data_IF_219822235801
#
_entry.id   IF_219822235801
#
_cell.length_a   1.000
_cell.length_b   1.000
_cell.length_c   1.000
_cell.angle_alpha   90.00
_cell.angle_beta   90.00
_cell.angle_gamma   90.00
#
_symmetry.space_group_name_H-M   'P 1'
#
loop_
_entity.id
_entity.type
_entity.pdbx_description
1 polymer ?
#
# COMPACT_ATOMS: atom_id res chain seq x y z
N UNK A 1 43.41 -65.65 0.17
CA UNK A 1 42.84 -64.36 -0.05
C UNK A 1 41.18 -63.53 0.60
N UNK A 2 41.44 -64.11 1.99
CA UNK A 2 42.02 -62.63 2.65
C UNK A 2 40.16 -61.86 3.38
N UNK A 3 39.68 -62.19 4.15
CA UNK A 3 38.69 -61.94 4.44
C UNK A 3 38.18 -60.34 4.65
N UNK A 4 39.99 -59.81 5.05
CA UNK A 4 40.02 -58.75 5.61
C UNK A 4 39.58 -57.55 4.23
N UNK A 5 39.59 -57.79 3.39
CA UNK A 5 39.29 -57.04 2.16
C UNK A 5 37.77 -56.89 1.52
N UNK A 6 36.96 -57.71 2.15
CA UNK A 6 35.49 -57.69 1.54
C UNK A 6 34.64 -56.79 2.75
N UNK A 7 35.55 -56.29 3.71
CA UNK A 7 34.71 -55.65 5.15
C UNK A 7 35.49 -53.86 4.58
N UNK A 8 36.19 -53.95 4.11
CA UNK A 8 36.72 -52.41 3.38
C UNK A 8 35.96 -51.56 2.46
N UNK A 9 35.43 -52.71 1.28
CA UNK A 9 34.62 -51.69 0.41
C UNK A 9 33.22 -51.65 1.08
N UNK A 10 32.79 -52.06 1.75
CA UNK A 10 31.06 -51.83 1.82
C UNK A 10 30.96 -50.01 3.21
N UNK A 11 32.10 -50.46 4.10
CA UNK A 11 32.37 -49.02 4.55
C UNK A 11 32.34 -47.44 3.89
N UNK A 12 33.40 -48.13 3.01
CA UNK A 12 33.75 -46.96 2.06
C UNK A 12 32.48 -46.40 1.30
N UNK A 13 31.87 -47.44 0.53
CA UNK A 13 29.97 -46.50 0.10
C UNK A 13 29.39 -46.69 0.83
N UNK A 14 29.43 -46.73 2.35
CA UNK A 14 28.09 -46.17 3.08
C UNK A 14 28.48 -45.10 3.46
N UNK A 15 29.74 -45.08 4.16
CA UNK A 15 30.39 -43.07 4.28
C UNK A 15 30.62 -42.37 3.16
N UNK A 16 30.29 -42.75 2.04
CA UNK A 16 30.10 -42.09 0.73
C UNK A 16 28.67 -41.34 0.99
N UNK A 17 27.33 -42.36 0.70
CA UNK A 17 26.00 -42.30 1.08
C UNK A 17 26.36 -41.51 2.12
N UNK A 18 26.72 -41.61 3.61
CA UNK A 18 25.85 -41.22 4.58
C UNK A 18 26.36 -39.63 4.38
N UNK A 19 27.45 -39.05 3.86
CA UNK A 19 28.30 -37.72 3.89
C UNK A 19 27.03 -36.71 2.42
N UNK A 20 26.76 -37.81 1.71
CA UNK A 20 26.05 -36.94 0.74
C UNK A 20 24.67 -36.60 1.24
N UNK A 21 24.47 -37.49 1.57
CA UNK A 21 22.84 -37.20 3.17
C UNK A 21 22.75 -36.20 4.06
N UNK A 22 24.38 -36.63 4.86
CA UNK A 22 24.23 -34.88 5.55
C UNK A 22 24.68 -33.83 4.56
N UNK A 23 25.32 -34.04 3.30
CA UNK A 23 25.68 -32.80 2.79
C UNK A 23 24.08 -32.53 1.71
N UNK A 24 22.54 -33.09 1.45
CA UNK A 24 21.93 -32.97 1.64
C UNK A 24 21.29 -32.35 2.79
N UNK A 25 21.43 -32.75 3.55
CA UNK A 25 19.93 -32.40 4.58
C UNK A 25 20.89 -31.07 5.12
N UNK A 26 21.97 -30.97 5.19
CA UNK A 26 22.86 -29.51 5.61
C UNK A 26 22.40 -28.67 4.20
N UNK A 27 22.15 -28.56 3.56
CA UNK A 27 21.65 -27.74 2.23
C UNK A 27 19.96 -27.81 2.22
N UNK A 28 19.42 -28.66 2.41
CA UNK A 28 17.91 -28.10 2.96
C UNK A 28 17.71 -28.04 3.79
N UNK A 29 18.70 -27.58 4.84
CA UNK A 29 18.54 -26.86 6.46
C UNK A 29 19.58 -25.50 6.28
N UNK A 30 19.81 -25.45 5.09
CA UNK A 30 20.86 -24.06 4.88
C UNK A 30 20.14 -23.19 3.76
N UNK A 31 19.10 -23.50 3.20
CA UNK A 31 17.81 -22.96 2.23
C UNK A 31 16.90 -22.35 3.08
N UNK A 32 16.48 -22.83 4.48
CA UNK A 32 15.73 -22.17 5.44
C UNK A 32 16.86 -21.19 6.20
N UNK A 33 15.65 -19.72 6.08
CA UNK A 33 16.21 -18.35 6.19
C UNK A 33 17.68 -17.76 6.47
N UNK A 34 17.95 -17.79 4.82
CA UNK A 34 18.28 -16.22 4.03
C UNK A 34 16.83 -15.29 3.75
N UNK A 35 15.75 -15.41 4.60
CA UNK A 35 15.08 -14.60 3.55
C UNK A 35 15.86 -13.22 3.15
N UNK A 36 15.70 -13.01 2.01
CA UNK A 36 16.22 -11.55 1.79
C UNK A 36 16.09 -10.50 2.86
N UNK A 37 17.17 -9.45 3.34
CA UNK A 37 17.32 -9.04 4.30
C UNK A 37 15.54 -7.84 4.01
N UNK A 38 14.48 -7.81 5.20
CA UNK A 38 13.67 -6.88 4.63
C UNK A 38 13.28 -6.22 4.57
N UNK A 39 13.82 -5.11 4.10
CA UNK A 39 13.72 -3.40 4.57
C UNK A 39 12.34 -3.52 4.54
N UNK A 40 11.60 -3.16 6.19
CA UNK A 40 11.09 -2.13 6.04
C UNK A 40 10.74 -1.04 5.98
N UNK A 41 9.52 -0.71 4.51
CA UNK A 41 9.34 0.62 3.71
C UNK A 41 7.69 1.07 4.18
N UNK A 42 7.66 2.16 3.79
CA UNK A 42 6.36 3.05 3.80
C UNK A 42 5.64 2.08 3.17
N UNK A 43 4.00 1.48 3.56
CA UNK A 43 3.29 1.30 2.61
C UNK A 43 3.36 -0.18 3.21
N UNK A 44 4.25 -1.14 3.57
CA UNK A 44 4.24 -2.30 4.15
C UNK A 44 3.54 -2.96 5.28
N UNK A 45 2.78 -3.86 5.53
CA UNK A 45 2.54 -4.24 7.09
C UNK A 45 3.79 -4.14 8.03
N UNK A 46 4.02 -4.25 9.14
CA UNK A 46 5.35 -4.06 10.29
C UNK A 46 5.20 -5.88 10.19
N UNK A 47 6.71 -6.58 10.24
CA UNK A 47 6.58 -7.48 10.44
C UNK A 47 6.34 -7.89 11.80
N UNK A 48 5.59 -8.97 12.28
CA UNK A 48 5.25 -8.90 13.45
C UNK A 48 6.50 -9.38 14.93
N UNK A 49 6.83 -9.35 15.90
CA UNK A 49 7.75 -9.57 16.70
C UNK A 49 6.91 -10.49 18.25
N UNK A 50 7.76 -10.46 18.75
CA UNK A 50 7.68 -10.57 19.83
C UNK A 50 8.65 -10.29 20.92
N UNK A 51 8.80 -9.36 22.21
CA UNK A 51 9.80 -9.42 22.99
C UNK A 51 9.60 -8.91 24.46
N UNK A 52 10.51 -9.32 25.31
CA UNK A 52 10.24 -9.14 26.54
C UNK A 52 10.22 -7.23 26.42
N UNK A 53 8.98 -6.82 27.63
CA UNK A 53 9.30 -5.87 28.01
C UNK A 53 9.83 -5.54 29.27
N UNK A 54 9.98 -4.10 29.36
CA UNK A 54 10.85 -3.89 30.70
C UNK A 54 10.86 -4.12 31.91
N UNK A 55 9.32 -4.98 32.14
CA UNK A 55 8.83 -5.62 33.11
C UNK A 55 9.27 -7.40 33.01
N UNK A 56 9.49 -7.93 32.25
CA UNK A 56 9.88 -9.17 31.55
C UNK A 56 8.88 -9.49 31.03
N UNK A 57 7.90 -8.94 30.73
CA UNK A 57 6.44 -9.58 30.15
C UNK A 57 6.65 -9.45 28.41
N UNK A 58 6.25 -10.48 27.93
CA UNK A 58 6.37 -10.61 26.27
C UNK A 58 5.15 -9.83 25.96
N UNK A 59 5.63 -9.23 25.18
CA UNK A 59 4.76 -8.23 24.30
C UNK A 59 5.11 -8.29 22.66
N UNK A 60 4.13 -8.70 21.58
CA UNK A 60 3.96 -8.49 20.49
C UNK A 60 3.80 -7.17 20.17
N UNK A 61 4.06 -6.73 18.95
CA UNK A 61 3.70 -5.47 18.07
C UNK A 61 2.58 -5.19 17.89
N UNK A 62 1.59 -6.19 17.85
CA UNK A 62 0.36 -6.65 17.67
C UNK A 62 -0.84 -6.04 18.57
N UNK A 63 0.06 -6.83 19.60
CA UNK A 63 -0.95 -6.27 20.96
C UNK A 63 -0.37 -5.02 21.43
N UNK A 64 0.30 -4.61 21.38
CA UNK A 64 0.64 -2.72 21.63
C UNK A 64 -0.21 -1.82 20.50
N UNK A 65 -1.03 -1.94 19.08
CA UNK A 65 -1.94 -1.38 18.62
C UNK A 65 -2.86 -1.13 19.21
N UNK A 66 -3.76 -1.85 19.64
CA UNK A 66 -4.99 -2.04 20.03
C UNK A 66 -5.74 -0.82 19.66
N UNK A 67 -6.14 -1.12 18.13
CA UNK A 67 -6.65 -0.35 17.56
C UNK A 67 -5.80 1.82 16.99
N UNK A 68 -4.73 1.28 18.19
CA UNK A 68 -4.33 3.35 18.02
C UNK A 68 -3.37 3.05 16.83
N UNK A 69 -2.83 4.50 16.49
CA UNK A 69 -1.66 4.95 15.89
C UNK A 69 -0.44 4.47 16.60
N UNK A 70 0.38 3.43 15.90
CA UNK A 70 1.71 3.11 16.99
C UNK A 70 2.55 3.99 16.24
N UNK A 71 3.72 4.44 17.33
CA UNK A 71 5.16 5.04 17.38
C UNK A 71 5.86 3.87 17.59
N UNK A 72 6.89 3.06 16.50
CA UNK A 72 7.31 1.86 16.63
C UNK A 72 8.61 2.72 16.34
N UNK A 73 9.89 3.06 17.55
CA UNK A 73 11.04 3.46 17.46
C UNK A 73 12.45 2.42 17.57
N UNK A 74 12.90 2.54 16.88
CA UNK A 74 14.48 1.65 17.02
C UNK A 74 15.86 2.66 17.87
N UNK A 75 16.12 2.07 18.46
CA UNK A 75 17.32 2.95 19.10
C UNK A 75 18.24 2.51 20.04
N UNK A 76 19.11 2.77 20.64
CA UNK A 76 20.40 2.28 21.34
C UNK A 76 20.65 3.30 22.78
N UNK A 77 21.09 3.27 23.84
CA UNK A 77 21.98 3.85 24.88
C UNK A 77 22.82 4.09 24.69
N UNK A 78 23.77 3.66 23.75
CA UNK A 78 25.03 4.94 23.76
C UNK A 78 24.68 5.56 22.84
N UNK A 79 23.28 5.67 22.15
CA UNK A 79 22.46 6.83 21.27
C UNK A 79 22.15 7.38 22.97
N UNK A 80 22.66 8.93 22.72
CA UNK A 80 22.42 9.76 23.61
C UNK A 80 20.97 10.36 23.49
N UNK A 81 20.60 10.60 22.46
CA UNK A 81 19.47 11.10 21.81
C UNK A 81 18.31 10.51 22.43
N UNK A 82 18.29 9.27 22.83
CA UNK A 82 16.88 8.54 23.43
C UNK A 82 16.48 9.45 24.87
N UNK A 83 17.14 10.17 26.14
CA UNK A 83 16.63 11.01 26.87
C UNK A 83 15.85 11.74 26.06
N UNK A 84 16.39 12.46 25.39
CA UNK A 84 15.65 13.86 24.67
C UNK A 84 14.46 13.05 24.22
N UNK A 85 14.21 11.76 23.29
CA UNK A 85 13.30 11.95 22.62
C UNK A 85 12.03 11.29 23.59
N UNK A 86 12.71 10.74 24.28
CA UNK A 86 10.83 9.97 26.00
C UNK A 86 10.69 11.36 26.44
N UNK A 87 11.57 12.33 26.78
CA UNK A 87 11.18 14.08 26.60
C UNK A 87 10.15 14.45 26.03
N UNK A 88 10.57 14.11 24.49
CA UNK A 88 9.47 14.66 23.27
C UNK A 88 8.20 13.63 23.26
N UNK A 89 8.33 12.88 23.43
CA UNK A 89 6.75 11.60 23.66
C UNK A 89 6.25 12.47 24.64
N UNK A 90 6.51 12.53 26.09
CA UNK A 90 5.60 13.15 26.88
C UNK A 90 4.64 14.35 26.60
N UNK A 91 6.07 15.19 25.87
CA UNK A 91 5.32 16.50 25.29
C UNK A 91 4.64 16.34 24.03
N UNK A 92 4.63 15.67 23.37
CA UNK A 92 3.60 15.47 22.38
C UNK A 92 2.71 14.66 22.78
N UNK A 93 2.46 13.86 23.76
CA UNK A 93 0.85 13.64 24.63
C UNK A 93 0.52 14.61 25.21
N UNK A 94 0.78 15.73 25.76
CA UNK A 94 0.58 17.25 26.57
C UNK A 94 -0.19 18.23 25.76
N UNK A 95 0.66 18.56 24.49
CA UNK A 95 0.31 19.26 23.48
C UNK A 95 -1.03 19.04 22.47
N UNK A 96 -1.25 17.34 22.28
CA UNK A 96 -1.64 16.94 21.68
C UNK A 96 -2.63 15.71 22.59
N UNK A 97 -3.40 15.79 23.30
CA UNK A 97 -4.00 14.99 23.92
C UNK A 97 -5.67 13.87 23.61
N UNK A 98 -5.38 14.81 22.22
CA UNK A 98 -6.96 14.09 21.74
C UNK A 98 -6.44 13.01 20.35
N UNK A 99 -5.27 13.10 20.42
CA UNK A 99 -4.57 12.10 19.70
C UNK A 99 -4.32 10.67 19.77
N UNK A 100 -4.56 9.34 19.43
CA UNK A 100 -4.87 8.02 20.14
C UNK A 100 -3.57 7.78 19.45
N UNK A 101 -2.47 7.77 19.84
CA UNK A 101 -0.82 6.58 19.29
C UNK A 101 -0.41 6.34 20.85
N UNK A 102 0.20 5.21 20.83
CA UNK A 102 1.21 4.23 21.91
C UNK A 102 2.70 4.59 21.34
N UNK A 103 3.54 4.97 21.72
CA UNK A 103 4.95 4.47 21.70
C UNK A 103 5.72 3.48 21.95
N UNK A 104 5.92 2.43 21.07
CA UNK A 104 6.63 0.81 21.27
C UNK A 104 7.86 1.40 21.03
N UNK A 105 9.25 1.16 21.97
CA UNK A 105 10.51 1.50 21.72
C UNK A 105 11.43 0.76 22.28
N UNK A 106 12.04 -0.26 20.88
CA UNK A 106 13.14 -1.12 20.97
C UNK A 106 14.42 -1.08 20.59
N UNK A 107 14.93 -1.23 21.77
CA UNK A 107 16.62 -0.98 22.63
C UNK A 107 16.93 -2.39 22.14
N UNK A 108 17.67 -1.77 20.44
CA UNK A 108 18.74 -2.75 19.80
C UNK A 108 19.87 -3.10 20.60
N UNK A 109 20.49 -2.40 21.92
CA UNK A 109 21.97 -3.20 22.67
C UNK A 109 21.01 -3.55 23.61
N UNK A 110 20.26 -3.29 24.50
CA UNK A 110 19.84 -3.98 25.30
C UNK A 110 20.47 -3.90 26.70
N UNK A 111 21.49 -2.80 26.49
CA UNK A 111 22.68 -2.17 27.59
C UNK A 111 21.10 -1.11 28.45
N UNK A 112 21.89 -0.85 29.45
CA UNK A 112 21.47 -0.04 30.69
C UNK A 112 19.74 -0.41 31.27
N UNK A 113 19.21 -1.33 30.70
CA UNK A 113 18.10 -1.56 30.57
C UNK A 113 17.40 -1.67 32.01
N UNK A 114 18.47 -1.82 33.28
CA UNK A 114 18.19 -1.71 34.26
C UNK A 114 17.77 -0.37 34.71
N UNK A 115 18.66 0.25 34.27
CA UNK A 115 19.04 1.72 35.00
C UNK A 115 17.99 2.48 34.58
N UNK A 116 17.36 2.57 32.83
CA UNK A 116 15.86 2.74 32.57
C UNK A 116 14.70 2.44 33.18
N UNK A 117 14.85 0.80 33.94
CA UNK A 117 13.79 0.98 34.42
C UNK A 117 13.88 1.44 36.33
N UNK A 118 15.17 1.56 36.82
CA UNK A 118 14.89 2.60 37.97
C UNK A 118 14.47 3.86 37.78
N UNK A 119 14.79 4.47 36.55
CA UNK A 119 14.52 5.61 36.14
C UNK A 119 12.83 5.66 35.80
N UNK A 120 12.27 4.63 35.49
CA UNK A 120 10.70 4.83 35.45
C UNK A 120 10.61 4.65 36.96
N UNK A 121 10.78 3.64 37.70
CA UNK A 121 10.45 3.21 38.89
C UNK A 121 10.43 4.47 39.85
N UNK A 122 10.92 5.80 39.84
CA UNK A 122 11.24 6.63 40.44
C UNK A 122 10.66 7.95 40.12
N UNK A 123 9.77 7.75 39.09
CA UNK A 123 9.11 8.47 38.36
C UNK A 123 9.93 9.72 37.43
N UNK A 124 11.14 9.68 37.02
CA UNK A 124 11.79 10.24 36.14
C UNK A 124 11.74 10.33 34.87
N UNK A 125 10.73 9.45 34.38
CA UNK A 125 10.10 9.38 32.79
C UNK A 125 8.62 8.77 33.50
N UNK A 126 7.59 9.85 32.81
CA UNK A 126 6.50 9.59 32.66
C UNK A 126 6.11 9.79 31.43
N UNK A 127 5.23 8.76 31.26
CA UNK A 127 4.46 8.48 29.61
C UNK A 127 4.51 6.86 29.27
N UNK A 128 3.24 6.45 28.94
CA UNK A 128 3.61 4.96 28.90
C UNK A 128 4.22 4.29 27.42
N UNK A 129 5.76 5.03 27.45
CA UNK A 129 7.02 4.35 26.50
C UNK A 129 6.41 2.41 27.04
N UNK A 130 6.41 1.66 25.70
CA UNK A 130 6.56 0.49 26.12
C UNK A 130 8.14 -0.01 25.70
N UNK A 131 9.06 -0.21 26.06
CA UNK A 131 10.16 -0.23 25.74
C UNK A 131 10.48 -1.81 26.03
N UNK A 132 10.94 -2.50 24.79
CA UNK A 132 11.20 -3.83 24.92
C UNK A 132 12.72 -3.81 24.51
N UNK A 133 13.26 -5.01 24.42
CA UNK A 133 14.59 -5.23 24.45
C UNK A 133 15.01 -6.45 23.12
N UNK A 134 15.49 -6.05 22.00
CA UNK A 134 16.01 -6.90 21.00
C UNK A 134 17.76 -7.54 21.33
N UNK A 135 17.36 -7.94 22.26
CA UNK A 135 18.71 -8.98 22.84
C UNK A 135 18.99 -9.99 21.63
N UNK A 136 20.23 -9.56 21.03
CA UNK A 136 20.35 -10.34 19.67
C UNK A 136 19.99 -9.90 18.52
N UNK A 137 19.37 -8.84 17.88
CA UNK A 137 19.71 -7.87 17.32
C UNK A 137 18.39 -8.39 16.10
N UNK A 138 17.65 -9.30 16.77
CA UNK A 138 16.67 -10.55 15.64
C UNK A 138 15.59 -9.29 14.83
N UNK A 139 15.41 -8.47 15.78
CA UNK A 139 14.22 -7.30 15.09
C UNK A 139 14.87 -6.85 14.68
N UNK A 140 15.68 -5.93 15.32
CA UNK A 140 16.86 -5.07 13.96
C UNK A 140 16.86 -5.53 13.19
N UNK A 141 17.70 -6.64 12.61
CA UNK A 141 17.79 -7.67 11.24
C UNK A 141 16.68 -7.37 10.43
N UNK A 142 15.65 -7.55 11.12
CA UNK A 142 14.08 -7.91 10.98
C UNK A 142 13.22 -6.99 9.59
N UNK A 143 13.65 -5.69 10.30
CA UNK A 143 13.76 -4.43 10.45
C UNK A 143 14.57 -3.82 8.91
N UNK A 144 15.20 -4.42 8.87
CA UNK A 144 16.51 -3.57 8.11
C UNK A 144 17.62 -2.60 8.56
N UNK A 145 17.33 -2.15 10.30
CA UNK A 145 18.08 -1.12 10.71
C UNK A 145 19.54 -1.20 10.89
N UNK A 146 19.89 -0.38 9.66
CA UNK A 146 21.36 -0.51 9.92
C UNK A 146 21.87 1.17 10.62
N UNK A 147 21.12 1.98 10.58
CA UNK A 147 21.43 3.03 11.28
C UNK A 147 20.50 3.86 12.80
N UNK A 148 20.43 4.59 13.49
CA UNK A 148 19.57 4.47 14.52
C UNK A 148 19.89 6.06 14.74
N UNK A 149 18.60 6.77 15.40
CA UNK A 149 17.38 6.07 15.58
C UNK A 149 16.58 6.48 14.48
N UNK A 150 15.40 5.06 14.24
CA UNK A 150 14.64 5.19 13.00
C UNK A 150 13.20 4.92 14.00
N UNK A 151 12.32 5.52 13.45
CA UNK A 151 11.05 5.78 14.17
C UNK A 151 10.13 5.26 12.63
N UNK A 152 8.89 4.39 12.72
CA UNK A 152 7.91 3.99 11.80
C UNK A 152 6.80 4.52 13.07
N UNK A 153 5.66 5.63 11.65
CA UNK A 153 4.58 5.22 11.76
C UNK A 153 3.93 4.32 11.44
N UNK A 154 2.99 3.45 12.33
CA UNK A 154 1.96 2.24 12.21
C UNK A 154 0.76 2.53 12.01
N UNK A 155 -0.10 2.57 11.57
CA UNK A 155 -1.65 2.78 11.10
C UNK A 155 -2.48 2.06 12.53
N UNK A 156 -3.48 1.88 12.47
CA UNK A 156 -4.29 0.94 13.30
C UNK A 156 -4.23 -0.64 12.81
N UNK A 157 -3.83 -0.95 11.15
CA UNK A 157 -3.74 -2.24 10.61
C UNK A 157 -2.36 -2.35 10.54
N UNK A 158 -1.46 -2.00 11.32
CA UNK A 158 -0.02 -2.18 10.98
C UNK A 158 0.61 -1.88 9.91
N UNK A 159 0.10 -1.28 9.14
CA UNK A 159 0.81 -0.49 8.15
C UNK A 159 1.43 0.46 8.21
N UNK A 160 3.24 0.11 7.64
CA UNK A 160 3.82 1.77 7.84
C UNK A 160 3.38 2.30 7.05
N UNK A 161 3.26 3.52 7.99
CA UNK A 161 2.77 5.21 6.98
C UNK A 161 3.75 5.96 6.85
N UNK A 162 5.10 6.46 7.35
CA UNK A 162 6.16 7.06 7.38
C UNK A 162 6.96 5.81 8.06
N UNK A 163 8.04 6.54 7.51
CA UNK A 163 9.81 6.35 8.50
C UNK A 163 10.68 7.72 8.39
N UNK A 164 11.06 7.63 9.65
CA UNK A 164 12.00 8.97 10.26
C UNK A 164 13.63 8.25 10.60
N UNK A 165 14.42 9.13 10.05
CA UNK A 165 15.73 8.54 10.88
C UNK A 165 15.72 9.84 11.70
N UNK A 166 15.69 9.77 12.83
CA UNK A 166 15.27 10.14 14.38
C UNK A 166 14.14 10.88 14.52
N UNK A 167 13.86 11.54 15.28
CA UNK A 167 12.87 12.07 16.00
C UNK A 167 12.40 13.22 15.14
N UNK A 168 11.23 13.05 14.08
CA UNK A 168 11.31 14.37 12.66
C UNK A 168 10.69 15.36 13.49
N UNK A 169 10.12 15.83 14.84
CA UNK A 169 9.46 17.10 15.59
C UNK A 169 8.43 16.11 16.04
N UNK A 170 7.82 17.59 16.79
CA UNK A 170 6.51 17.04 17.47
C UNK A 170 5.17 17.39 16.57
N UNK A 171 5.10 18.81 15.98
CA UNK A 171 4.24 19.23 14.81
C UNK A 171 4.29 18.33 13.30
N UNK A 172 5.09 17.71 13.53
CA UNK A 172 5.32 16.68 12.06
C UNK A 172 4.51 16.14 12.64
N UNK A 173 4.76 14.86 13.46
CA UNK A 173 3.97 13.58 13.97
C UNK A 173 2.70 13.64 14.35
N UNK A 174 2.69 14.83 15.01
CA UNK A 174 0.71 15.02 15.33
C UNK A 174 0.43 15.39 13.61
N UNK A 175 0.54 15.90 13.00
CA UNK A 175 -0.09 16.30 11.66
C UNK A 175 -0.27 14.67 11.10
N UNK A 176 1.01 13.75 10.82
CA UNK A 176 1.19 12.75 10.44
C UNK A 176 0.22 11.86 11.06
N UNK A 177 0.20 11.90 12.00
CA UNK A 177 -0.81 10.83 13.08
C UNK A 177 -1.99 11.39 13.06
N UNK A 178 -2.49 12.78 12.76
CA UNK A 178 -4.08 13.05 12.50
C UNK A 178 -4.22 12.80 10.82
N UNK A 179 -3.38 12.48 9.83
CA UNK A 179 -4.00 12.59 8.44
C UNK A 179 -3.96 10.89 8.21
N UNK A 180 -3.13 9.93 9.27
CA UNK A 180 -3.41 7.86 9.35
C UNK A 180 -4.86 8.40 9.83
N UNK A 181 -5.58 9.21 11.03
CA UNK A 181 -6.48 9.01 11.57
C UNK A 181 -8.05 9.90 10.66
N UNK A 182 -7.28 10.76 9.72
CA UNK A 182 -8.65 11.41 8.92
C UNK A 182 -8.79 10.21 7.76
N UNK A 183 -7.81 9.22 7.10
CA UNK A 183 -7.95 8.50 6.42
C UNK A 183 -9.52 7.62 6.44
N UNK A 184 -10.27 7.71 5.55
CA UNK A 184 -11.39 7.16 5.50
C UNK A 184 -11.24 5.93 5.74
N UNK A 185 -11.50 5.06 6.79
CA UNK A 185 -11.27 3.86 7.02
C UNK A 185 -11.70 3.09 6.11
N UNK A 186 -10.92 2.36 4.85
CA UNK A 186 -11.32 1.39 3.82
C UNK A 186 -11.98 0.01 4.30
N UNK A 187 -13.39 0.32 4.89
CA UNK A 187 -14.17 -0.58 5.02
C UNK A 187 -13.70 -1.98 6.14
N UNK A 188 -14.20 -1.84 7.08
CA UNK A 188 -14.43 -3.07 7.91
C UNK A 188 -15.24 -4.37 8.42
N UNK A 189 -14.72 -4.67 6.94
CA UNK A 189 -14.92 -6.30 6.58
C UNK A 189 -14.07 -6.79 6.15
N UNK A 190 -12.24 -6.36 6.27
CA UNK A 190 -11.29 -7.02 6.05
C UNK A 190 -10.92 -7.55 4.63
N UNK A 191 -11.90 -6.76 3.68
CA UNK A 191 -11.37 -7.70 2.40
C UNK A 191 -11.08 -6.71 1.41
N UNK A 192 -10.14 -7.26 0.50
CA UNK A 192 -9.15 -6.63 -0.06
C UNK A 192 -10.11 -6.42 -1.06
N UNK A 193 -10.29 -4.62 -1.27
CA UNK A 193 -10.77 -4.17 -2.50
C UNK A 193 -9.46 -3.73 -3.60
N UNK A 194 -10.05 -3.54 -4.84
CA UNK A 194 -9.35 -2.83 -6.00
C UNK A 194 -10.07 -2.11 -7.02
N UNK A 195 -10.10 -1.08 -7.41
CA UNK A 195 -10.79 -0.62 -8.43
C UNK A 195 -9.83 -0.27 -10.09
N UNK A 196 -10.88 -1.01 -11.20
CA UNK A 196 -9.98 -0.62 -12.25
C UNK A 196 -10.63 0.63 -12.81
N UNK A 197 -9.61 1.64 -13.66
CA UNK A 197 -10.25 2.81 -14.14
C UNK A 197 -10.07 2.52 -15.37
N UNK A 198 -10.76 3.18 -16.39
CA UNK A 198 -10.13 3.18 -17.81
C UNK A 198 -10.82 4.39 -18.22
N UNK A 199 -9.21 5.12 -18.52
CA UNK A 199 -9.82 6.96 -19.45
C UNK A 199 -9.73 6.59 -20.89
N UNK A 200 -9.70 7.38 -21.33
CA UNK A 200 -10.05 7.74 -23.07
C UNK A 200 -11.34 6.40 -23.84
N UNK A 201 -12.11 6.69 -22.96
CA UNK A 201 -13.41 5.58 -23.41
C UNK A 201 -14.50 6.43 -24.16
N UNK A 202 -14.87 6.16 -24.78
CA UNK A 202 -15.29 4.51 -25.42
C UNK A 202 -13.71 4.78 -27.25
N UNK A 203 -13.04 4.45 -27.43
CA UNK A 203 -12.01 3.76 -28.28
C UNK A 203 -12.84 2.91 -29.01
N UNK A 204 -13.13 3.27 -30.65
CA UNK A 204 -13.84 2.63 -31.68
C UNK A 204 -13.39 1.64 -32.00
N UNK A 205 -12.03 1.11 -31.50
CA UNK A 205 -11.46 -0.36 -32.01
C UNK A 205 -11.38 -1.43 -30.81
N UNK A 206 -11.25 -0.82 -29.46
CA UNK A 206 -10.87 -1.79 -28.72
C UNK A 206 -12.20 -1.46 -27.57
N UNK A 207 -13.12 -0.37 -27.07
CA UNK A 207 -13.91 -0.41 -25.94
C UNK A 207 -14.67 -1.92 -25.81
N UNK A 208 -15.47 -2.45 -27.34
CA UNK A 208 -16.23 -3.23 -27.24
C UNK A 208 -15.31 -4.41 -26.91
N UNK A 209 -14.15 -4.83 -26.63
CA UNK A 209 -13.30 -5.52 -26.24
C UNK A 209 -12.93 -5.61 -24.81
N UNK A 210 -13.08 -4.24 -24.54
CA UNK A 210 -13.02 -4.21 -23.27
C UNK A 210 -14.14 -4.42 -22.26
N UNK A 211 -14.99 -4.03 -22.92
CA UNK A 211 -16.85 -4.12 -22.21
C UNK A 211 -17.13 -5.57 -22.15
N UNK A 212 -16.12 -6.84 -22.83
CA UNK A 212 -16.41 -8.02 -23.03
C UNK A 212 -16.09 -8.81 -21.94
N UNK A 213 -14.42 -8.27 -22.13
CA UNK A 213 -13.33 -8.79 -20.61
C UNK A 213 -13.78 -8.40 -19.30
N UNK A 214 -14.33 -7.00 -19.54
CA UNK A 214 -14.99 -6.40 -18.02
C UNK A 214 -16.12 -7.23 -17.37
N UNK A 215 -17.02 -7.86 -18.48
CA UNK A 215 -18.67 -8.71 -18.86
C UNK A 215 -18.31 -10.08 -18.23
N UNK A 216 -17.28 -10.71 -19.27
CA UNK A 216 -16.95 -12.11 -18.84
C UNK A 216 -16.38 -12.53 -17.29
N UNK A 217 -15.47 -11.42 -17.03
CA UNK A 217 -14.66 -11.86 -15.43
C UNK A 217 -15.39 -11.17 -14.68
N UNK A 218 -16.69 -10.39 -14.74
CA UNK A 218 -17.56 -10.04 -13.53
C UNK A 218 -17.13 -9.19 -12.40
N UNK A 219 -16.04 -7.91 -13.53
CA UNK A 219 -15.73 -7.52 -12.64
C UNK A 219 -16.58 -5.58 -12.67
N UNK A 220 -16.61 -4.55 -11.35
CA UNK A 220 -16.41 -3.60 -11.42
C UNK A 220 -15.49 -2.63 -12.03
N UNK A 221 -15.74 -2.15 -12.88
CA UNK A 221 -15.07 -0.76 -13.17
C UNK A 221 -15.59 0.73 -13.29
N UNK A 222 -14.98 1.71 -13.84
CA UNK A 222 -15.33 3.18 -14.32
C UNK A 222 -14.57 3.03 -15.44
N UNK A 223 -15.30 4.03 -16.58
CA UNK A 223 -14.68 3.68 -17.84
C UNK A 223 -15.09 5.75 -17.95
N UNK A 224 -13.90 6.24 -17.71
CA UNK A 224 -14.32 7.55 -18.13
C UNK A 224 -14.33 8.05 -19.76
N UNK A 225 -15.50 8.61 -19.56
CA UNK A 225 -16.15 9.03 -21.17
C UNK A 225 -15.50 9.88 -21.87
N UNK A 226 -14.93 10.48 -22.70
CA UNK A 226 -14.81 11.60 -23.54
C UNK A 226 -16.03 11.80 -24.30
N UNK A 227 -16.55 13.00 -23.97
CA UNK A 227 -18.01 13.47 -24.37
C UNK A 227 -17.78 13.28 -26.15
N UNK A 228 -17.17 13.92 -26.79
CA UNK A 228 -17.01 13.95 -28.09
C UNK A 228 -17.36 12.69 -28.82
N UNK A 229 -16.38 11.45 -28.09
CA UNK A 229 -16.10 10.38 -28.60
C UNK A 229 -17.42 9.17 -27.94
N UNK A 230 -18.36 9.43 -26.76
CA UNK A 230 -19.44 8.99 -26.73
C UNK A 230 -20.54 9.69 -27.41
N UNK A 231 -20.16 10.46 -27.85
CA UNK A 231 -21.25 11.28 -28.81
C UNK A 231 -21.34 10.52 -30.44
N UNK A 232 -20.53 10.31 -30.95
CA UNK A 232 -19.73 9.35 -32.09
C UNK A 232 -20.15 8.20 -32.23
N UNK A 233 -19.92 7.45 -31.08
CA UNK A 233 -19.73 5.88 -30.65
C UNK A 233 -21.17 5.69 -29.21
N UNK A 234 -22.22 5.88 -29.63
CA UNK A 234 -23.39 6.19 -28.47
C UNK A 234 -23.52 4.34 -27.63
N UNK A 235 -23.46 3.60 -29.14
CA UNK A 235 -23.57 2.29 -28.58
C UNK A 235 -22.71 1.51 -27.72
N UNK A 236 -21.75 1.89 -27.95
CA UNK A 236 -20.33 1.57 -27.13
C UNK A 236 -20.75 1.79 -25.38
N UNK A 237 -21.43 3.39 -25.37
CA UNK A 237 -21.87 3.75 -23.70
C UNK A 237 -22.66 2.80 -23.55
N UNK A 238 -24.12 2.45 -24.21
CA UNK A 238 -25.30 2.28 -23.68
C UNK A 238 -24.65 1.09 -23.36
N UNK A 239 -24.04 0.25 -24.52
CA UNK A 239 -23.90 -1.34 -23.81
C UNK A 239 -23.05 -1.47 -22.85
N UNK A 240 -21.88 -0.60 -22.24
CA UNK A 240 -20.98 -0.50 -21.17
C UNK A 240 -22.40 -0.22 -19.43
N UNK A 241 -22.86 0.98 -19.48
CA UNK A 241 -24.13 1.26 -18.73
C UNK A 241 -24.71 0.17 -18.58
N UNK A 242 -25.63 -0.43 -19.31
CA UNK A 242 -26.35 -1.91 -19.21
C UNK A 242 -25.61 -3.60 -18.47
N UNK A 243 -24.30 -2.93 -19.29
CA UNK A 243 -23.38 -4.11 -18.79
C UNK A 243 -23.34 -4.02 -17.38
N UNK A 244 -23.52 -2.54 -16.46
CA UNK A 244 -23.25 -2.38 -15.00
C UNK A 244 -21.87 -1.40 -15.04
N UNK A 245 -21.36 -1.45 -15.76
CA UNK A 245 -19.95 -0.49 -15.44
C UNK A 245 -20.88 1.00 -15.48
N UNK A 246 -19.92 1.64 -14.50
CA UNK A 246 -19.93 3.13 -14.18
C UNK A 246 -19.34 4.15 -15.31
N UNK A 247 -20.17 4.82 -15.54
CA UNK A 247 -19.89 5.57 -16.75
C UNK A 247 -19.25 6.94 -15.93
N UNK A 248 -17.90 7.76 -16.16
CA UNK A 248 -17.26 8.82 -15.92
C UNK A 248 -17.26 9.65 -16.86
N UNK A 249 -17.21 10.81 -16.41
CA UNK A 249 -16.72 11.74 -17.10
C UNK A 249 -15.25 12.61 -17.56
N UNK A 250 -14.62 12.31 -19.00
CA UNK A 250 -13.09 12.51 -18.94
C UNK A 250 -13.15 14.42 -19.64
N UNK A 251 -13.86 14.99 -19.54
CA UNK A 251 -14.23 16.37 -20.06
C UNK A 251 -14.62 15.65 -21.77
N UNK A 252 -14.81 17.01 -22.74
CA UNK A 252 -15.58 16.63 -23.64
C UNK A 252 -14.64 16.46 -24.92
N UNK A 253 -13.65 17.53 -25.13
CA UNK A 253 -12.45 17.17 -26.35
C UNK A 253 -11.03 16.43 -25.03
N UNK A 254 -11.27 16.53 -24.27
CA UNK A 254 -9.79 15.93 -23.90
C UNK A 254 -8.70 16.79 -23.86
N UNK A 255 -9.31 17.54 -23.35
CA UNK A 255 -8.20 19.16 -23.48
C UNK A 255 -8.03 19.30 -21.58
N UNK A 256 -6.31 19.31 -20.83
CA UNK A 256 -6.34 19.10 -19.94
C UNK A 256 -6.60 20.85 -19.27
N UNK A 257 -8.09 20.69 -18.40
CA UNK A 257 -8.14 22.02 -17.29
C UNK A 257 -7.26 23.00 -16.86
N UNK A 258 -5.63 22.75 -17.04
CA UNK A 258 -4.67 23.50 -17.07
C UNK A 258 -4.29 24.32 -18.11
N UNK A 259 -5.04 25.93 -18.20
CA UNK A 259 -5.05 26.52 -18.89
C UNK A 259 -6.03 27.53 -19.03
N UNK A 260 -7.32 26.31 -19.25
CA UNK A 260 -8.69 27.16 -19.51
C UNK A 260 -9.21 27.78 -18.30
N UNK A 261 -10.65 28.53 -18.95
CA UNK A 261 -10.98 29.60 -17.95
C UNK A 261 -12.24 28.32 -17.27
N UNK A 262 -12.48 29.14 -16.48
CA UNK A 262 -13.98 28.26 -15.25
C UNK A 262 -14.98 28.03 -15.88
N UNK A 263 -15.57 28.90 -17.53
CA UNK A 263 -16.34 29.15 -18.70
C UNK A 263 -16.34 27.60 -19.57
N UNK A 264 -14.79 27.67 -19.46
CA UNK A 264 -14.28 26.60 -20.50
C UNK A 264 -14.54 25.48 -20.13
N UNK A 265 -14.06 25.43 -18.72
CA UNK A 265 -14.23 23.69 -17.60
C UNK A 265 -15.21 23.59 -17.74
N UNK A 266 -16.12 24.31 -17.27
CA UNK A 266 -17.49 24.00 -16.98
C UNK A 266 -18.23 23.79 -18.02
N UNK A 267 -17.79 24.20 -19.47
CA UNK A 267 -18.63 23.46 -20.82
C UNK A 267 -18.01 22.54 -20.85
N UNK A 268 -17.00 21.73 -21.04
CA UNK A 268 -15.90 20.50 -21.12
C UNK A 268 -16.76 19.19 -20.44
N UNK A 269 -17.05 19.68 -18.78
CA UNK A 269 -17.84 18.81 -17.90
C UNK A 269 -19.18 18.41 -18.40
N UNK A 270 -19.88 19.90 -18.45
CA UNK A 270 -21.48 19.76 -18.68
C UNK A 270 -21.79 19.29 -20.12
N UNK A 271 -21.25 19.69 -21.08
CA UNK A 271 -21.35 18.73 -22.51
C UNK A 271 -21.34 17.12 -22.71
N UNK A 272 -20.08 16.93 -21.32
CA UNK A 272 -20.36 15.20 -21.46
C UNK A 272 -21.09 14.72 -20.72
N UNK A 273 -21.40 15.52 -19.27
CA UNK A 273 -22.65 14.91 -18.36
C UNK A 273 -23.75 14.97 -19.27
N UNK A 274 -24.78 16.34 -20.13
CA UNK A 274 -25.06 15.57 -21.15
C UNK A 274 -25.45 14.57 -22.10
N UNK A 275 -24.57 14.28 -22.35
CA UNK A 275 -24.35 13.16 -23.25
C UNK A 275 -24.35 12.01 -22.73
N UNK A 276 -23.75 11.75 -21.71
CA UNK A 276 -23.88 10.33 -20.80
C UNK A 276 -24.64 10.37 -20.31
N UNK A 277 -25.42 11.01 -19.14
CA UNK A 277 -26.97 11.18 -18.87
C UNK A 277 -28.21 11.00 -20.17
N UNK A 278 -28.36 11.18 -21.63
CA UNK A 278 -28.68 11.49 -22.22
C UNK A 278 -29.12 9.88 -23.15
N UNK A 279 -27.36 8.96 -22.97
CA UNK A 279 -27.37 7.74 -23.44
C UNK A 279 -27.48 6.72 -22.14
N UNK A 280 -27.46 7.33 -20.93
CA UNK A 280 -27.48 5.91 -20.06
C UNK A 280 -28.91 6.24 -19.16
N UNK A 281 -29.73 7.80 -19.30
CA UNK A 281 -30.34 7.70 -18.25
C UNK A 281 -29.78 8.62 -16.82
N UNK A 282 -28.31 8.44 -16.41
CA UNK A 282 -28.18 8.44 -15.37
C UNK A 282 -27.00 9.72 -15.62
N UNK A 283 -26.89 10.84 -14.81
CA UNK A 283 -25.76 11.76 -14.51
C UNK A 283 -24.64 11.21 -13.80
N UNK A 284 -23.54 11.00 -14.67
CA UNK A 284 -21.48 11.08 -14.30
C UNK A 284 -21.78 11.71 -12.76
N UNK A 285 -21.13 10.63 -12.12
CA UNK A 285 -20.71 10.82 -10.29
C UNK A 285 -19.65 11.49 -10.59
N UNK A 286 -18.63 10.49 -11.34
CA UNK A 286 -17.40 10.15 -10.98
C UNK A 286 -16.49 11.49 -12.32
N UNK A 287 -16.01 12.40 -12.43
CA UNK A 287 -15.02 12.97 -13.13
C UNK A 287 -13.39 12.69 -12.87
N UNK A 288 -12.84 12.63 -13.82
CA UNK A 288 -11.53 12.37 -13.72
C UNK A 288 -10.60 13.45 -14.85
N UNK A 289 -10.16 14.67 -14.65
CA UNK A 289 -9.69 15.78 -15.37
C UNK A 289 -8.79 14.55 -16.20
N UNK A 290 -8.78 15.33 -17.89
CA UNK A 290 -7.58 14.91 -18.52
C UNK A 290 -6.17 15.41 -17.88
N UNK A 291 -5.42 14.62 -17.79
CA UNK A 291 -4.06 14.86 -16.95
C UNK A 291 -3.58 15.12 -15.46
N UNK A 292 -5.10 14.46 -15.05
CA UNK A 292 -5.34 14.68 -13.54
C UNK A 292 -4.69 15.89 -12.63
N UNK A 293 -4.72 17.00 -13.22
CA UNK A 293 -5.27 17.85 -12.97
C UNK A 293 -6.32 18.98 -12.76
N UNK A 294 -6.92 18.67 -11.57
CA UNK A 294 -7.73 19.82 -11.37
C UNK A 294 -7.38 21.61 -10.96
N UNK A 295 -7.90 22.64 -11.41
CA UNK A 295 -7.59 24.01 -11.15
C UNK A 295 -8.57 24.23 -9.67
N UNK A 296 -7.64 24.95 -8.56
CA UNK A 296 -8.72 25.40 -7.64
C UNK A 296 -10.07 25.84 -7.97
N UNK A 297 -11.17 25.67 -7.33
CA UNK A 297 -12.57 26.16 -7.54
C UNK A 297 -13.34 25.65 -8.98
N UNK A 298 -12.42 25.01 -9.45
CA UNK A 298 -13.38 24.01 -10.84
C UNK A 298 -14.93 23.69 -10.98
N UNK A 299 -15.58 24.49 -11.61
CA UNK A 299 -17.10 24.11 -11.46
C UNK A 299 -16.93 23.19 -12.08
N UNK A 300 -16.88 21.91 -11.29
CA UNK A 300 -17.34 20.27 -11.51
C UNK A 300 -18.60 19.69 -10.88
N UNK A 301 -19.64 20.93 -11.08
CA UNK A 301 -20.67 20.69 -10.31
C UNK A 301 -21.02 19.65 -9.14
N UNK A 302 -20.30 19.46 -8.44
CA UNK A 302 -20.54 18.56 -6.81
C UNK A 302 -19.70 17.01 -7.62
N UNK A 303 -19.47 17.05 -8.74
CA UNK A 303 -19.12 15.45 -9.08
C UNK A 303 -17.50 15.15 -8.18
N UNK A 304 -17.68 13.79 -8.34
CA UNK A 304 -16.58 13.64 -7.08
C UNK A 304 -15.15 12.94 -8.18
N UNK A 305 -14.29 13.69 -7.74
CA UNK A 305 -12.53 13.55 -8.53
C UNK A 305 -12.09 12.29 -7.77
N UNK A 306 -12.37 11.62 -9.32
CA UNK A 306 -11.61 10.38 -8.82
C UNK A 306 -10.01 10.07 -9.43
N UNK A 307 -9.15 10.45 -8.83
CA UNK A 307 -7.32 10.38 -8.77
C UNK A 307 -7.34 8.10 -9.07
N UNK A 308 -6.04 8.31 -8.97
CA UNK A 308 -5.14 7.07 -8.90
C UNK A 308 -4.41 7.00 -8.17
N UNK A 309 -4.01 5.65 -7.75
CA UNK A 309 -2.96 5.23 -6.59
C UNK A 309 -2.27 4.07 -7.42
N UNK A 310 -2.40 3.68 -8.21
CA UNK A 310 -1.21 3.01 -9.07
C UNK A 310 -1.95 3.20 -10.66
N UNK A 311 -0.65 3.55 -11.17
CA UNK A 311 0.07 3.58 -12.85
C UNK A 311 0.82 2.67 -13.13
N UNK A 312 0.21 1.79 -13.86
CA UNK A 312 1.13 0.65 -14.71
C UNK A 312 1.96 1.60 -15.81
N UNK A 313 1.99 2.94 -16.34
CA UNK A 313 1.98 3.51 -17.45
C UNK A 313 1.61 3.12 -18.73
N UNK A 314 0.61 2.63 -18.80
CA UNK A 314 0.13 1.45 -20.07
C UNK A 314 0.12 2.55 -21.15
N UNK A 315 -0.45 4.06 -20.86
CA UNK A 315 -0.57 4.74 -21.89
C UNK A 315 0.48 4.59 -23.12
N UNK A 316 2.32 4.53 -22.12
CA UNK A 316 3.35 4.69 -22.79
C UNK A 316 3.52 3.19 -23.54
N UNK A 317 2.69 2.41 -23.62
CA UNK A 317 3.13 1.17 -24.13
C UNK A 317 4.43 0.11 -24.11
N UNK A 318 4.42 -0.34 -22.50
CA UNK A 318 5.94 -0.51 -21.63
C UNK A 318 5.62 -1.77 -22.42
N UNK A 319 5.08 -2.99 -22.93
CA UNK A 319 4.39 -4.21 -23.00
C UNK A 319 3.57 -5.41 -22.15
N UNK A 320 3.04 -5.74 -22.32
CA UNK A 320 1.73 -6.85 -21.40
C UNK A 320 2.57 -7.16 -20.48
N UNK A 321 3.84 -7.63 -20.33
CA UNK A 321 4.11 -8.11 -19.19
C UNK A 321 4.63 -7.48 -18.08
N UNK A 322 4.72 -6.23 -18.30
CA UNK A 322 5.33 -5.07 -17.87
C UNK A 322 4.21 -4.25 -17.32
N UNK A 323 3.12 -4.40 -18.05
CA UNK A 323 1.80 -3.66 -17.73
C UNK A 323 1.11 -4.80 -15.98
N UNK A 324 1.22 -6.21 -16.77
CA UNK A 324 0.86 -6.99 -15.61
C UNK A 324 1.62 -6.78 -14.10
N UNK A 325 3.08 -6.92 -14.18
CA UNK A 325 4.04 -6.68 -13.60
C UNK A 325 4.10 -5.42 -12.35
N UNK A 326 3.35 -4.34 -13.20
CA UNK A 326 3.17 -3.13 -12.25
C UNK A 326 2.20 -3.43 -12.19
N UNK A 327 0.99 -3.72 -12.05
CA UNK A 327 -0.35 -4.19 -11.18
C UNK A 327 0.03 -4.49 -10.44
N UNK A 328 0.36 -5.80 -10.61
CA UNK A 328 0.06 -6.68 -9.60
C UNK A 328 1.24 -6.64 -8.77
N UNK A 329 2.73 -6.22 -8.60
CA UNK A 329 3.28 -5.72 -7.61
C UNK A 329 2.81 -4.73 -6.98
N UNK A 330 2.22 -4.16 -7.69
CA UNK A 330 1.52 -2.23 -6.54
C UNK A 330 0.59 -2.82 -6.38
N UNK A 331 -0.12 -3.49 -6.60
CA UNK A 331 -1.66 -3.48 -6.05
C UNK A 331 -1.40 -3.83 -4.18
N UNK A 332 -2.15 -2.97 -3.95
CA UNK A 332 -2.89 -3.01 -2.33
C UNK A 332 -4.18 -2.47 -2.40
N UNK A 333 -4.89 -2.97 -0.79
CA UNK A 333 -6.05 -2.48 -0.54
C UNK A 333 -6.71 -1.34 -0.77
N UNK A 334 -7.65 -1.25 -1.39
CA UNK A 334 -8.15 0.52 -1.93
C UNK A 334 -7.49 0.50 -3.00
N UNK A 335 -6.35 0.30 -3.51
CA UNK A 335 -5.71 0.71 -5.12
C UNK A 335 -6.76 0.99 -6.11
N UNK A 336 -6.82 1.99 -6.31
CA UNK A 336 -7.04 2.38 -7.99
C UNK A 336 -6.57 2.83 -9.09
N UNK A 337 -6.62 1.80 -9.84
CA UNK A 337 -5.50 1.76 -11.30
C UNK A 337 -6.01 2.26 -12.41
N UNK A 338 -5.12 3.66 -12.97
CA UNK A 338 -5.04 4.19 -13.94
C UNK A 338 -4.80 3.07 -15.49
N UNK A 339 -5.71 2.97 -16.34
CA UNK A 339 -5.58 2.23 -17.19
C UNK A 339 -5.98 3.33 -18.30
N UNK A 340 -6.26 2.35 -19.67
CA UNK A 340 -6.39 3.88 -21.30
C UNK A 340 -6.67 2.47 -21.54
N UNK A 341 -8.69 2.82 -22.02
CA UNK A 341 -9.12 1.95 -23.38
C UNK A 341 -8.38 1.47 -24.94
N UNK A 342 -7.77 2.93 -25.16
CA UNK A 342 -7.20 3.10 -26.40
C UNK A 342 -6.14 1.76 -26.69
N UNK A 343 -5.52 1.19 -25.14
CA UNK A 343 -3.90 -0.04 -25.14
C UNK A 343 -4.46 -0.91 -25.24
N UNK A 344 -4.50 -1.73 -26.36
CA UNK A 344 -4.26 -2.91 -27.06
C UNK A 344 -3.42 -4.02 -25.53
N UNK A 345 -2.39 -3.58 -25.55
CA UNK A 345 -1.38 -4.16 -24.84
C UNK A 345 -2.14 -4.88 -23.27
N UNK A 346 -2.75 -3.40 -23.04
CA UNK A 346 -3.48 -3.64 -21.27
C UNK A 346 -4.81 -4.76 -22.12
N UNK A 347 -5.34 -4.37 -22.65
CA UNK A 347 -6.75 -5.68 -23.44
C UNK A 347 -6.22 -6.83 -22.93
N UNK A 348 -5.35 -6.96 -23.46
CA UNK A 348 -4.45 -8.40 -23.59
C UNK A 348 -4.15 -9.38 -22.43
N UNK A 349 -3.16 -8.23 -21.50
CA UNK A 349 -2.99 -8.85 -20.32
C UNK A 349 -3.99 -8.75 -19.34
N UNK A 350 -5.32 -7.99 -19.40
CA UNK A 350 -6.55 -7.52 -18.44
C UNK A 350 -7.33 -8.91 -18.01
N UNK A 351 -7.60 -9.80 -18.25
CA UNK A 351 -7.85 -11.46 -17.89
C UNK A 351 -6.91 -11.57 -17.02
N UNK A 352 -5.54 -12.11 -17.18
CA UNK A 352 -5.00 -12.43 -16.40
C UNK A 352 -4.31 -11.42 -15.29
N UNK A 353 -4.32 -10.26 -15.02
CA UNK A 353 -4.27 -9.32 -14.18
C UNK A 353 -6.02 -9.37 -13.09
N UNK A 354 -6.57 -9.69 -13.48
CA UNK A 354 -8.04 -9.78 -12.93
C UNK A 354 -7.98 -11.05 -12.28
N UNK A 355 -7.77 -12.35 -12.90
CA UNK A 355 -7.29 -13.83 -12.28
C UNK A 355 -6.72 -13.86 -11.11
N UNK A 356 -5.39 -13.00 -11.63
CA UNK A 356 -4.31 -13.03 -10.49
C UNK A 356 -4.69 -11.58 -9.29
N UNK A 357 -5.63 -11.08 -9.67
CA UNK A 357 -6.07 -9.90 -8.38
C UNK A 357 -6.91 -11.19 -7.52
N UNK A 358 -8.10 -11.40 -7.97
CA UNK A 358 -8.98 -12.04 -7.35
C UNK A 358 -8.26 -13.83 -6.51
N UNK A 359 -7.41 -13.95 -6.99
CA UNK A 359 -6.34 -15.18 -6.52
C UNK A 359 -5.76 -14.58 -5.10
N UNK A 360 -5.45 -13.31 -5.41
CA UNK A 360 -4.61 -13.01 -4.32
C UNK A 360 -5.51 -12.33 -2.75
N UNK A 361 -7.13 -12.46 -3.35
CA UNK A 361 -8.35 -11.90 -2.28
C UNK A 361 -9.01 -11.33 -2.94
N UNK A 362 -8.45 -10.28 -3.78
CA UNK A 362 -8.97 -8.53 -3.86
C UNK A 362 -10.40 -8.68 -4.71
N UNK A 363 -11.52 -7.74 -4.19
CA UNK A 363 -12.36 -7.68 -5.12
C UNK A 363 -13.04 -6.71 -6.04
N UNK A 364 -13.37 -6.33 -6.78
CA UNK A 364 -13.49 -5.41 -7.56
C UNK A 364 -14.34 -3.82 -7.00
N UNK A 365 -14.60 -2.96 -6.69
CA UNK A 365 -15.13 -2.25 -6.66
C UNK A 365 -14.89 -0.84 -7.06
N UNK A 366 -16.27 0.02 -6.60
CA UNK A 366 -15.89 0.94 -7.48
C UNK A 366 -14.89 2.28 -6.74
N UNK A 367 -14.09 3.03 -7.39
CA UNK A 367 -13.60 4.12 -6.57
C UNK A 367 -13.95 4.84 -5.05
N UNK A 368 -12.98 4.77 -3.79
CA UNK A 368 -13.89 5.46 -2.55
C UNK A 368 -13.91 6.98 -3.81
N UNK A 369 -14.85 7.71 -2.80
CA UNK A 369 -15.44 9.20 -2.89
C UNK A 369 -14.02 10.10 -2.84
N UNK A 370 -12.90 9.89 -2.04
CA UNK A 370 -12.12 10.76 -1.79
C UNK A 370 -10.68 9.99 -2.05
N UNK A 371 -9.72 10.50 -3.26
CA UNK A 371 -8.32 9.53 -3.11
C UNK A 371 -7.20 10.47 -2.27
N UNK A 372 -6.64 10.41 -1.03
CA UNK A 372 -5.54 10.99 -0.69
C UNK A 372 -5.10 11.49 -1.60
N UNK A 373 -4.54 12.67 -2.57
CA UNK A 373 -3.81 13.23 -3.29
C UNK A 373 -2.13 12.62 -2.59
N UNK A 374 -1.49 11.60 -3.51
CA UNK A 374 -0.04 11.66 -3.21
C UNK A 374 0.51 12.96 -4.39
N UNK A 375 1.02 14.36 -3.30
CA UNK A 375 1.78 14.79 -4.43
C UNK A 375 3.72 13.69 -5.03
N UNK A 376 2.93 13.83 -6.05
CA UNK A 376 4.10 13.19 -7.36
C UNK A 376 5.75 14.19 -7.05
#
# INVERSE_FOLDING_TARGET
MNIREARNGRWKTAATFALLLCALTLWGFAQESLSPLSIVTVGMRAPDFTLPDLGGKSRSLSDLRNNRVLILNFWAFWCDTWREEVVKYSELRREFPHLPFHVAAVSIDGARLDQYRRWVKEGRIAFPVTVMADRGGVVRSRYGISVIPVLFLLDRDGVVRYKHYGFPGKKVLATEIHEIMSRKESSDTGEKTISLTFDDFPHPETAGTLIRILRENGVKAVLFAIGRRALDHPELIKEASSSGFEIGNHSYDHIPFSGLSQSEIRAQVEQTNEVVEKLTGRKPRYLRPPGGKLPPSAPIGGMEVVRWTLDPGDILRPGREKIAERVLTQARNGSVVLLHDGVRETLEVLPLIIRELKGRGFRFALPPTQIPSRSH
#
